data_IF_355153245881
#
_entry.id   IF_355153245881
#
_cell.length_a   1.000
_cell.length_b   1.000
_cell.length_c   1.000
_cell.angle_alpha   90.00
_cell.angle_beta   90.00
_cell.angle_gamma   90.00
#
_symmetry.space_group_name_H-M   'P 1'
#
loop_
_entity.id
_entity.type
_entity.pdbx_description
1 polymer ?
#
# COMPACT_ATOMS: atom_id res chain seq x y z
N UNK A 1 37.53 -3.61 3.85
CA UNK A 1 36.36 -2.90 3.44
C UNK A 1 35.87 -2.72 2.06
N UNK A 2 35.29 -3.20 1.48
CA UNK A 2 34.92 -2.93 0.16
C UNK A 2 34.06 -1.83 0.01
N UNK A 3 34.02 -0.35 -1.20
CA UNK A 3 33.37 0.70 -0.85
C UNK A 3 32.09 0.10 -1.11
N UNK A 4 30.84 -0.85 -1.29
CA UNK A 4 30.09 -1.64 -1.78
C UNK A 4 29.32 -1.80 -0.65
N UNK A 5 30.03 -1.87 0.52
CA UNK A 5 28.96 -2.17 1.62
C UNK A 5 28.58 -1.12 2.43
N UNK A 6 29.25 0.58 2.35
CA UNK A 6 28.61 1.89 2.46
C UNK A 6 27.35 2.32 1.97
N UNK A 7 27.09 1.64 0.75
CA UNK A 7 25.80 2.14 0.07
C UNK A 7 24.39 0.77 0.40
N UNK A 8 24.61 -0.32 0.94
CA UNK A 8 23.79 -1.70 1.38
C UNK A 8 23.07 -1.04 2.09
N UNK A 9 23.64 -0.58 3.44
CA UNK A 9 23.16 -0.09 4.59
C UNK A 9 22.41 1.22 4.63
N UNK A 10 22.85 2.32 3.93
CA UNK A 10 21.06 3.15 3.72
C UNK A 10 20.33 2.52 2.68
N UNK A 11 20.62 1.82 1.58
CA UNK A 11 19.80 0.92 1.11
C UNK A 11 18.80 0.54 1.88
N UNK A 12 19.14 -0.83 2.82
CA UNK A 12 18.52 -1.61 3.77
C UNK A 12 17.24 -0.67 4.60
N UNK A 13 18.17 -0.06 5.66
CA UNK A 13 17.52 1.34 6.24
C UNK A 13 16.20 1.91 5.69
N UNK A 14 16.40 2.34 4.10
CA UNK A 14 15.56 3.33 3.41
C UNK A 14 14.29 2.85 3.18
N UNK A 15 14.80 0.94 3.06
CA UNK A 15 13.43 0.28 2.71
C UNK A 15 12.17 -0.17 3.54
N UNK A 16 13.04 -0.01 4.54
CA UNK A 16 12.50 -0.67 6.21
C UNK A 16 11.72 0.60 6.04
N UNK A 17 12.19 1.59 6.10
CA UNK A 17 11.50 3.31 6.33
C UNK A 17 10.35 3.64 5.39
N UNK A 18 10.96 3.45 4.45
CA UNK A 18 9.75 3.30 2.88
C UNK A 18 8.34 1.90 3.25
N UNK A 19 8.78 0.86 3.93
CA UNK A 19 7.92 0.03 4.57
C UNK A 19 6.69 0.43 5.47
N UNK A 20 7.37 1.05 6.28
CA UNK A 20 6.87 1.89 7.40
C UNK A 20 5.65 2.85 7.06
N UNK A 21 5.95 3.74 6.41
CA UNK A 21 5.23 4.71 5.67
C UNK A 21 4.21 4.33 4.93
N UNK A 22 4.46 2.96 3.98
CA UNK A 22 3.44 2.58 3.44
C UNK A 22 2.34 1.57 4.13
N UNK A 23 2.84 0.71 5.50
CA UNK A 23 2.19 0.73 6.38
C UNK A 23 1.13 1.65 7.04
N UNK A 24 1.34 2.84 7.40
CA UNK A 24 0.87 3.68 7.79
C UNK A 24 -0.45 4.34 7.01
N UNK A 25 0.24 4.65 5.64
CA UNK A 25 -0.95 4.79 4.79
C UNK A 25 -2.08 3.72 4.37
N UNK A 26 -1.74 2.52 4.45
CA UNK A 26 -2.31 1.68 3.86
C UNK A 26 -3.52 1.46 5.05
N UNK A 27 -3.24 1.16 6.72
CA UNK A 27 -3.94 1.31 7.52
C UNK A 27 -4.69 2.81 7.59
N UNK A 28 -4.47 3.86 7.50
CA UNK A 28 -5.38 4.83 7.36
C UNK A 28 -6.19 5.03 6.32
N UNK A 29 -5.55 4.60 5.53
CA UNK A 29 -6.94 4.19 3.92
C UNK A 29 -7.95 3.28 4.37
N UNK A 30 -7.33 2.11 5.59
CA UNK A 30 -8.60 0.89 5.78
C UNK A 30 -9.58 1.50 7.16
N UNK A 31 -8.41 2.09 7.92
CA UNK A 31 -9.80 2.83 8.73
C UNK A 31 -10.28 4.34 8.60
N UNK A 32 -10.07 4.56 7.36
CA UNK A 32 -11.04 5.84 7.01
C UNK A 32 -12.32 4.87 6.39
N UNK A 33 -11.76 4.38 5.59
CA UNK A 33 -13.10 3.44 4.40
C UNK A 33 -14.05 2.41 5.47
N UNK A 34 -13.28 1.98 6.15
CA UNK A 34 -14.43 1.33 7.44
C UNK A 34 -15.16 2.23 7.84
N UNK A 35 -14.47 3.62 8.64
CA UNK A 35 -15.06 4.39 9.10
C UNK A 35 -16.68 4.53 8.32
N UNK A 36 -16.29 5.27 6.91
CA UNK A 36 -17.24 5.37 6.13
C UNK A 36 -18.15 4.31 5.88
N UNK A 37 -18.06 3.34 5.81
CA UNK A 37 -18.85 1.71 5.56
C UNK A 37 -19.82 1.66 6.70
N UNK A 38 -19.24 2.16 7.70
CA UNK A 38 -19.70 2.11 9.36
C UNK A 38 -20.89 3.15 9.19
N UNK A 39 -20.50 4.36 8.36
CA UNK A 39 -21.75 5.26 8.46
C UNK A 39 -22.74 5.56 7.58
N UNK A 40 -22.51 4.73 6.69
CA UNK A 40 -23.40 4.24 5.87
C UNK A 40 -24.44 3.08 5.81
N UNK A 41 -23.48 1.94 7.14
CA UNK A 41 -24.34 1.33 7.52
C UNK A 41 -25.70 1.08 8.43
N UNK A 42 -24.92 2.87 9.51
CA UNK A 42 -26.08 3.31 10.11
C UNK A 42 -26.93 3.75 9.87
N UNK A 43 -27.18 4.18 8.50
CA UNK A 43 -28.36 5.05 8.08
C UNK A 43 -28.65 6.61 8.90
N UNK A 44 -27.08 6.92 8.96
CA UNK A 44 -27.25 8.42 9.68
C UNK A 44 -26.87 9.42 8.87
N UNK A 45 -27.91 10.17 8.70
CA UNK A 45 -28.01 11.41 7.79
C UNK A 45 -27.34 12.42 7.71
N UNK A 46 -25.96 12.18 8.55
CA UNK A 46 -24.86 12.93 8.56
C UNK A 46 -23.72 12.41 7.23
N UNK A 47 -23.91 11.58 6.39
CA UNK A 47 -22.99 11.47 5.02
C UNK A 47 -21.88 12.15 5.35
N UNK A 48 -20.66 11.77 5.13
CA UNK A 48 -19.69 13.02 5.02
C UNK A 48 -19.90 13.48 3.60
N UNK A 49 -19.40 14.82 3.40
CA UNK A 49 -19.90 15.80 2.31
C UNK A 49 -19.03 15.39 1.03
N UNK A 50 -18.10 14.18 1.44
CA UNK A 50 -17.64 13.52 0.07
C UNK A 50 -18.57 12.44 -0.56
N UNK A 51 -19.34 12.20 -0.39
CA UNK A 51 -20.71 11.69 -0.82
C UNK A 51 -21.59 12.85 -1.30
N UNK A 52 -21.76 13.68 -0.94
CA UNK A 52 -22.89 15.02 -1.37
C UNK A 52 -22.15 15.47 -2.70
N UNK A 53 -21.39 14.81 -3.48
CA UNK A 53 -20.65 15.60 -4.91
C UNK A 53 -21.18 13.80 -5.71
N UNK A 54 -22.11 12.94 -5.14
CA UNK A 54 -22.62 11.75 -5.70
C UNK A 54 -24.13 12.38 -6.12
N UNK A 55 -24.58 13.09 -6.38
CA UNK A 55 -25.81 13.57 -6.62
C UNK A 55 -26.90 13.12 -5.06
N UNK A 56 -28.00 14.03 -4.52
CA UNK A 56 -28.80 14.32 -3.53
C UNK A 56 -30.09 13.10 -3.82
N UNK A 57 -29.81 12.11 -4.53
CA UNK A 57 -30.74 10.71 -5.15
C UNK A 57 -30.72 10.12 -4.19
N UNK A 58 -32.18 10.20 -3.37
CA UNK A 58 -32.60 8.62 -2.62
C UNK A 58 -32.09 7.68 -2.73
N UNK A 59 -31.47 7.45 -2.31
CA UNK A 59 -30.60 5.61 -2.51
C UNK A 59 -31.87 5.11 -2.40
N UNK A 60 -32.58 4.41 -3.82
CA UNK A 60 -32.94 3.18 -4.22
C UNK A 60 -32.10 1.80 -4.34
N UNK A 61 -32.50 0.79 -3.72
CA UNK A 61 -32.18 -0.07 -2.94
C UNK A 61 -30.91 -0.68 -4.13
N UNK A 62 -31.11 -0.87 -5.46
CA UNK A 62 -30.05 -0.76 -5.87
C UNK A 62 -28.60 0.26 -6.11
N UNK A 63 -28.67 0.86 -5.42
CA UNK A 63 -27.52 2.20 -5.62
C UNK A 63 -26.51 1.51 -4.21
N UNK A 64 -27.39 1.27 -3.46
CA UNK A 64 -27.40 0.87 -1.59
C UNK A 64 -25.68 0.03 -2.14
N UNK A 65 -25.54 -1.39 -2.79
CA UNK A 65 -25.41 -2.17 -2.97
C UNK A 65 -23.86 -1.90 -3.62
N UNK A 66 -23.87 -1.00 -5.15
CA UNK A 66 -22.98 0.03 -5.69
C UNK A 66 -22.28 0.53 -4.69
N UNK A 67 -22.72 1.32 -3.65
CA UNK A 67 -22.32 2.73 -2.81
C UNK A 67 -21.28 1.77 -1.49
N UNK A 68 -22.10 0.14 -1.06
CA UNK A 68 -21.27 -0.60 -0.30
C UNK A 68 -19.94 -1.35 -0.82
N UNK A 69 -20.46 -1.70 -2.14
CA UNK A 69 -19.11 -2.40 -2.94
C UNK A 69 -17.94 -1.53 -3.25
N UNK A 70 -18.03 -0.26 -3.35
CA UNK A 70 -17.15 0.51 -3.41
C UNK A 70 -15.90 1.15 -2.45
N UNK A 71 -16.95 0.96 -0.88
CA UNK A 71 -16.28 1.00 0.44
C UNK A 71 -15.56 0.12 0.78
N UNK A 72 -16.03 -1.40 0.42
CA UNK A 72 -15.34 -2.86 0.44
C UNK A 72 -13.99 -2.72 -0.20
N UNK A 73 -14.35 -2.39 -1.26
CA UNK A 73 -12.87 -2.18 -2.67
C UNK A 73 -12.25 -2.05 -2.40
N UNK A 74 -11.73 -0.34 -1.50
CA UNK A 74 -10.74 0.82 -1.40
C UNK A 74 -10.46 -0.09 0.10
N UNK A 75 -11.58 -0.57 1.33
CA UNK A 75 -11.08 -0.96 2.45
C UNK A 75 -9.92 -2.20 2.28
N UNK A 76 -10.33 -3.51 0.82
CA UNK A 76 -9.71 -4.21 0.74
C UNK A 76 -8.08 -3.99 0.57
N UNK A 77 -8.24 -3.19 -0.57
CA UNK A 77 -6.76 -2.37 -0.92
C UNK A 77 -6.07 -1.91 0.21
N UNK A 78 -6.79 -1.04 1.35
CA UNK A 78 -5.54 -0.17 2.26
C UNK A 78 -5.48 -1.55 2.89
N UNK A 79 -6.24 -3.00 3.10
CA UNK A 79 -5.89 -4.20 3.72
C UNK A 79 -4.20 -5.00 3.53
N UNK A 80 -5.00 -4.91 1.99
CA UNK A 80 -3.56 -5.75 1.18
C UNK A 80 -2.53 -5.05 1.26
N UNK A 81 -2.57 -3.69 1.15
CA UNK A 81 -1.16 -2.72 0.94
C UNK A 81 -0.85 -3.08 2.26
N UNK A 82 -1.07 -2.73 3.54
CA UNK A 82 -0.65 -2.80 4.53
C UNK A 82 -0.38 -3.97 5.20
N UNK A 83 -0.45 -5.41 4.27
CA UNK A 83 -0.34 -6.54 5.04
C UNK A 83 1.01 -6.89 4.12
N UNK A 84 0.90 -6.34 2.90
CA UNK A 84 2.10 -6.79 2.06
C UNK A 84 3.44 -6.07 2.38
N UNK A 85 2.78 -4.61 2.74
CA UNK A 85 4.08 -3.82 3.30
C UNK A 85 4.78 -4.40 4.58
N UNK A 86 4.10 -4.97 5.27
CA UNK A 86 4.10 -5.82 6.58
C UNK A 86 5.31 -6.71 6.28
N UNK A 87 4.97 -7.82 5.19
CA UNK A 87 5.40 -8.42 5.16
C UNK A 87 7.08 -8.25 4.69
N UNK A 88 7.29 -7.29 3.55
CA UNK A 88 8.21 -6.27 3.17
C UNK A 88 9.10 -5.84 3.91
N UNK A 89 8.81 -5.19 5.09
CA UNK A 89 9.23 -4.96 6.43
C UNK A 89 10.04 -5.64 6.84
N UNK A 90 9.21 -7.13 7.23
CA UNK A 90 10.02 -7.78 8.10
C UNK A 90 10.89 -8.64 7.16
N UNK A 91 10.77 -9.04 5.65
CA UNK A 91 11.36 -9.19 4.80
C UNK A 91 13.00 -8.41 4.23
N UNK A 92 12.41 -7.26 4.57
CA UNK A 92 14.31 -6.19 4.76
C UNK A 92 15.31 -6.29 5.68
N UNK A 93 14.01 -6.12 7.10
CA UNK A 93 14.42 -6.58 8.31
C UNK A 93 15.24 -7.91 8.65
N UNK A 94 14.97 -9.26 7.90
CA UNK A 94 15.53 -10.06 8.41
C UNK A 94 16.08 -11.03 7.41
N UNK A 95 16.17 -10.16 6.48
CA UNK A 95 16.87 -10.87 4.75
C UNK A 95 16.60 -12.05 4.07
N UNK A 96 15.33 -11.84 4.28
CA UNK A 96 14.42 -12.53 3.82
C UNK A 96 13.77 -12.95 1.59
N UNK A 97 14.41 -13.47 1.03
CA UNK A 97 14.60 -13.32 0.10
C UNK A 97 13.16 -13.65 -0.50
N UNK A 98 12.47 -14.82 0.12
CA UNK A 98 11.08 -15.02 -0.24
C UNK A 98 9.91 -13.72 -0.17
N UNK A 99 10.04 -13.46 1.10
CA UNK A 99 9.20 -12.43 1.59
C UNK A 99 9.53 -10.61 0.92
N UNK A 100 10.51 -10.45 0.46
CA UNK A 100 11.00 -9.22 -0.52
C UNK A 100 10.29 -9.35 -2.21
N UNK A 101 10.58 -10.92 -2.56
CA UNK A 101 10.32 -11.56 -3.61
C UNK A 101 7.99 -11.30 -3.37
N UNK A 102 7.90 -12.30 -2.76
CA UNK A 102 6.32 -11.91 -2.17
C UNK A 102 5.79 -10.58 -2.49
N UNK A 103 6.30 -9.67 -2.09
CA UNK A 103 6.15 -7.86 -2.11
C UNK A 103 6.06 -7.58 -3.43
N UNK A 104 7.30 -7.35 -4.22
CA UNK A 104 7.26 -7.36 -5.68
C UNK A 104 6.32 -8.05 -6.49
N UNK A 105 6.12 -9.07 -6.22
CA UNK A 105 5.07 -9.27 -7.23
C UNK A 105 3.90 -9.10 -6.92
N UNK A 106 3.23 -8.79 -5.44
CA UNK A 106 2.25 -7.97 -5.42
C UNK A 106 1.89 -6.71 -5.82
N UNK A 107 2.86 -5.72 -5.53
CA UNK A 107 3.23 -4.66 -6.00
C UNK A 107 2.95 -4.35 -7.18
N UNK A 108 2.87 -5.48 -8.26
CA UNK A 108 2.78 -5.17 -10.10
C UNK A 108 1.62 -5.59 -9.75
N UNK A 109 1.11 -6.40 -9.54
CA UNK A 109 -0.40 -6.94 -9.13
C UNK A 109 -1.37 -5.32 -8.60
N UNK A 110 -1.30 -4.96 -8.06
CA UNK A 110 -1.69 -3.77 -7.22
C UNK A 110 -1.71 -3.02 -7.87
N UNK A 111 -0.33 -2.14 -8.74
CA UNK A 111 -0.43 -0.86 -9.70
C UNK A 111 -0.96 -1.42 -10.81
N UNK A 112 -1.25 -2.39 -11.46
CA UNK A 112 -2.72 -2.77 -12.41
C UNK A 112 -3.77 -2.45 -11.91
N UNK A 113 -4.20 -2.90 -10.94
CA UNK A 113 -5.83 -3.06 -10.24
C UNK A 113 -6.04 -1.19 -9.65
N UNK A 114 -4.76 0.04 -9.30
CA UNK A 114 -5.30 1.14 -9.20
C UNK A 114 -5.37 1.98 -10.40
N UNK A 115 -4.74 1.49 -11.52
CA UNK A 115 -4.98 2.20 -12.61
C UNK A 115 -6.33 1.65 -13.18
N UNK A 116 -7.23 0.72 -12.63
CA UNK A 116 -8.16 0.81 -13.13
C UNK A 116 -9.17 1.62 -12.20
N UNK A 117 -9.02 1.69 -10.71
CA UNK A 117 -9.23 2.21 -10.31
C UNK A 117 -9.24 3.87 -10.16
N UNK A 118 -8.07 4.38 -10.79
CA UNK A 118 -7.88 5.99 -11.14
C UNK A 118 -9.10 6.48 -12.16
N UNK A 119 -8.69 5.37 -13.06
CA UNK A 119 -9.99 5.69 -14.24
C UNK A 119 -10.97 5.77 -13.92
N UNK A 120 -11.20 5.14 -13.21
CA UNK A 120 -12.79 4.92 -12.11
C UNK A 120 -13.37 6.05 -11.42
N UNK A 121 -12.09 6.35 -10.87
CA UNK A 121 -12.13 8.10 -10.34
C UNK A 121 -12.28 9.07 -10.56
N UNK A 122 -11.55 9.22 -11.98
CA UNK A 122 -11.34 10.42 -12.86
C UNK A 122 -12.80 10.59 -13.26
N UNK A 123 -13.63 9.43 -14.18
CA UNK A 123 -14.71 9.72 -14.12
C UNK A 123 -15.72 10.17 -13.36
N UNK A 124 -16.00 9.80 -11.99
CA UNK A 124 -16.57 9.94 -10.91
C UNK A 124 -16.22 11.44 -10.59
N UNK A 125 -15.27 12.25 -11.03
CA UNK A 125 -14.65 13.37 -10.48
C UNK A 125 -14.11 13.78 -9.07
N UNK A 126 -13.79 12.50 -8.39
CA UNK A 126 -13.13 12.28 -7.10
C UNK A 126 -12.05 12.36 -6.94
N UNK A 127 -11.30 14.03 -7.15
CA UNK A 127 -9.95 14.15 -6.99
C UNK A 127 -9.48 14.05 -5.58
N UNK A 128 -9.84 14.20 -4.62
CA UNK A 128 -9.28 13.54 -3.09
C UNK A 128 -9.12 12.13 -3.60
N UNK A 129 -9.31 11.28 -3.77
CA UNK A 129 -9.55 9.44 -3.59
C UNK A 129 -8.53 9.58 -4.60
N UNK A 130 -8.49 10.32 -6.26
CA UNK A 130 -7.41 9.90 -7.43
C UNK A 130 -6.39 10.36 -6.74
N UNK A 131 -5.78 11.41 -5.99
CA UNK A 131 -4.46 11.77 -5.29
C UNK A 131 -3.84 10.89 -4.49
N UNK A 132 -5.32 10.49 -3.43
CA UNK A 132 -4.56 9.15 -2.18
C UNK A 132 -4.19 7.84 -3.42
N UNK A 133 -4.98 7.25 -3.92
CA UNK A 133 -4.04 6.46 -5.09
C UNK A 133 -2.65 6.85 -5.82
N UNK A 134 -2.94 7.63 -6.17
CA UNK A 134 -1.58 8.34 -7.27
C UNK A 134 -0.49 8.33 -6.52
N UNK A 135 -0.88 9.17 -4.61
CA UNK A 135 0.48 8.93 -4.30
C UNK A 135 0.40 7.89 -3.56
N UNK A 136 -0.06 6.65 -2.95
CA UNK A 136 -0.20 5.16 -2.77
C UNK A 136 0.83 4.65 -4.04
N UNK A 137 1.16 4.93 -5.31
CA UNK A 137 1.50 4.16 -6.52
C UNK A 137 2.63 4.89 -6.60
N UNK A 138 3.06 6.27 -6.32
CA UNK A 138 4.27 6.74 -6.55
C UNK A 138 5.17 6.23 -5.21
N UNK A 139 4.66 5.92 -4.09
CA UNK A 139 5.27 5.41 -2.73
C UNK A 139 5.78 4.19 -3.22
N UNK A 140 4.88 3.28 -3.73
CA UNK A 140 4.65 1.82 -3.97
C UNK A 140 6.07 1.83 -5.08
N UNK A 141 6.21 2.10 -6.50
CA UNK A 141 6.93 2.63 -7.05
C UNK A 141 8.32 2.88 -6.45
N UNK A 142 8.63 3.78 -5.89
CA UNK A 142 9.89 4.09 -5.01
C UNK A 142 10.05 2.66 -4.38
N UNK A 143 9.39 2.30 -3.59
CA UNK A 143 9.55 0.84 -2.71
C UNK A 143 10.21 -0.10 -3.58
N UNK A 144 9.65 -0.31 -5.03
CA UNK A 144 10.05 -1.30 -6.12
C UNK A 144 11.30 -0.95 -6.55
N UNK A 145 12.06 -0.05 -6.90
CA UNK A 145 13.41 0.62 -6.95
C UNK A 145 14.16 0.29 -5.97
N UNK A 146 13.99 0.86 -4.88
CA UNK A 146 14.67 0.30 -3.59
C UNK A 146 14.93 -1.37 -3.41
N UNK A 147 14.15 -1.92 -3.72
CA UNK A 147 13.66 -3.40 -3.66
C UNK A 147 14.28 -4.09 -4.80
N UNK A 148 14.29 -3.24 -5.82
CA UNK A 148 15.44 -3.97 -7.05
C UNK A 148 17.00 -4.16 -6.50
N UNK A 149 17.58 -3.01 -6.08
CA UNK A 149 18.78 -2.88 -5.90
C UNK A 149 18.97 -3.39 -4.69
N UNK A 150 18.58 -3.54 -3.70
CA UNK A 150 18.64 -4.62 -2.54
C UNK A 150 18.80 -5.76 -2.90
N UNK A 151 17.45 -6.49 -3.65
CA UNK A 151 17.31 -7.71 -4.34
C UNK A 151 19.20 -8.43 -4.83
N UNK A 152 19.71 -7.63 -5.78
CA UNK A 152 21.16 -7.66 -6.79
C UNK A 152 22.13 -7.38 -4.90
N UNK A 153 21.88 -6.74 -3.92
CA UNK A 153 23.01 -6.48 -3.26
C UNK A 153 22.94 -7.91 -2.37
N UNK A 154 21.82 -8.64 -2.03
CA UNK A 154 21.83 -9.66 -1.59
C UNK A 154 22.52 -10.86 -2.49
N UNK A 155 22.11 -11.05 -3.76
CA UNK A 155 22.17 -11.86 -4.37
C UNK A 155 23.88 -11.84 -4.29
N UNK A 156 24.47 -10.62 -4.84
CA UNK A 156 25.94 -10.25 -4.46
C UNK A 156 26.73 -11.20 -3.26
N UNK A 157 26.02 -10.96 -2.30
CA UNK A 157 26.68 -11.44 -0.84
C UNK A 157 27.15 -10.34 -0.71
N UNK A 158 26.88 -8.87 -0.88
CA UNK A 158 27.28 -7.75 -0.35
C UNK A 158 26.50 -7.13 1.14
N UNK A 159 26.19 -8.01 1.67
CA UNK A 159 25.18 -7.52 2.41
C UNK A 159 25.46 -7.71 3.85
N UNK A 160 25.46 -7.11 5.21
CA UNK A 160 26.25 -7.18 6.47
C UNK A 160 25.18 -7.91 6.89
N UNK A 161 25.39 -9.07 7.69
CA UNK A 161 24.87 -9.61 8.39
C UNK A 161 25.27 -9.22 10.05
N UNK A 162 24.32 -9.21 10.97
CA UNK A 162 24.80 -8.60 11.88
C UNK A 162 25.39 -9.81 12.55
N UNK A 163 26.52 -10.11 13.25
CA UNK A 163 27.63 -10.25 13.90
C UNK A 163 26.87 -11.19 15.38
N UNK A 164 25.93 -11.52 14.85
CA UNK A 164 25.12 -12.72 15.87
C UNK A 164 24.70 -14.00 15.47
N UNK A 165 25.41 -14.61 16.43
CA UNK A 165 25.87 -16.60 16.26
C UNK A 165 26.84 -17.11 15.23
N UNK A 166 27.82 -17.21 15.59
CA UNK A 166 29.05 -17.68 14.95
C UNK A 166 27.96 -19.31 14.97
N UNK A 167 28.00 -20.00 14.12
CA UNK A 167 27.75 -21.61 13.07
C UNK A 167 27.32 -21.12 11.15
N UNK A 168 28.94 -21.76 11.20
CA UNK A 168 29.10 -22.11 9.24
C UNK A 168 27.85 -22.41 8.82
#
# INVERSE_FOLDING_TARGET
MSRKFLFCFPLRLGNIVFGYIVIIFGLTLLLFEIYQLYVVLLGNNNLPEYVNHTDSRSYETENYIMVLSYFVTYATIGFLLSLFATIFTIGAYKLRFRAIKTFFVYSFIHIFFTIVMIAWETLNKNWLMLGVLAVSDVILIASLFGVKYFIDAVKSGRVYHRPETGRY
#
